data_IF_176791962005
#
_entry.id   IF_176791962005
#
_cell.length_a   1.000
_cell.length_b   1.000
_cell.length_c   1.000
_cell.angle_alpha   90.00
_cell.angle_beta   90.00
_cell.angle_gamma   90.00
#
_symmetry.space_group_name_H-M   'P 1'
#
loop_
_entity.id
_entity.type
_entity.pdbx_description
1 polymer ?
#
# COMPACT_ATOMS: atom_id res chain seq x y z
N UNK A 1 -11.67 13.89 1.00
CA UNK A 1 -10.22 13.71 1.28
C UNK A 1 -9.50 12.18 1.35
N UNK A 2 -8.54 12.31 0.99
CA UNK A 2 -7.55 10.90 1.43
C UNK A 2 -7.11 10.68 2.20
N UNK A 3 -7.54 9.70 3.31
CA UNK A 3 -6.23 9.48 4.13
C UNK A 3 -5.13 9.04 4.24
N UNK A 4 -4.10 9.71 5.02
CA UNK A 4 -2.27 9.51 4.50
C UNK A 4 -2.19 9.18 5.77
N UNK A 5 -0.92 8.22 5.87
CA UNK A 5 -0.34 7.94 7.02
C UNK A 5 0.95 8.45 6.62
N UNK A 6 1.81 8.46 7.64
CA UNK A 6 2.98 8.84 7.83
C UNK A 6 3.92 8.00 8.75
N UNK A 7 4.76 7.08 8.76
CA UNK A 7 5.41 6.63 9.56
C UNK A 7 4.65 5.56 10.03
N UNK A 8 3.84 5.06 9.56
CA UNK A 8 2.57 3.86 10.07
C UNK A 8 1.44 4.68 10.74
N UNK A 9 1.39 6.17 11.27
CA UNK A 9 0.43 7.16 11.69
C UNK A 9 -0.31 7.76 11.04
N UNK A 10 -1.54 8.05 11.44
CA UNK A 10 -2.21 9.01 10.07
C UNK A 10 -2.32 9.88 10.55
N UNK A 11 -1.67 10.75 9.18
CA UNK A 11 -1.25 12.37 9.11
C UNK A 11 -2.74 12.41 8.67
N UNK A 12 -2.66 13.78 9.61
CA UNK A 12 -3.73 14.38 9.75
C UNK A 12 -3.99 15.54 8.91
N UNK A 13 -4.67 16.13 8.07
CA UNK A 13 -4.46 17.47 7.73
C UNK A 13 -5.70 18.18 7.77
N UNK A 14 -5.37 19.11 8.51
CA UNK A 14 -6.52 20.05 8.52
C UNK A 14 -7.11 20.96 7.46
N UNK A 15 -7.96 20.91 6.94
CA UNK A 15 -8.51 21.57 5.65
C UNK A 15 -7.61 20.98 4.19
N UNK A 16 -8.73 20.96 3.18
CA UNK A 16 -8.04 20.93 1.67
C UNK A 16 -8.60 20.96 0.81
N UNK A 17 -8.76 21.37 -0.74
CA UNK A 17 -8.83 21.54 -2.22
C UNK A 17 -10.08 21.11 -1.81
N UNK A 18 -10.72 19.96 -1.58
CA UNK A 18 -12.29 19.48 -1.76
C UNK A 18 -13.20 20.27 -0.76
N UNK A 19 -12.42 21.48 0.19
CA UNK A 19 -13.26 22.14 1.17
C UNK A 19 -12.94 23.50 0.73
N UNK A 20 -12.35 24.00 -0.32
CA UNK A 20 -12.41 25.42 -1.11
C UNK A 20 -13.73 25.29 -2.15
N UNK A 21 -14.12 26.62 -1.59
CA UNK A 21 -15.39 27.16 -2.85
C UNK A 21 -14.71 27.69 -4.05
N UNK A 22 -13.94 28.16 -3.83
CA UNK A 22 -12.93 29.21 -5.03
C UNK A 22 -11.87 28.85 -5.34
N UNK A 23 -11.29 28.48 -6.66
CA UNK A 23 -9.86 27.81 -6.87
C UNK A 23 -8.97 28.26 -6.52
N UNK A 24 -8.58 29.62 -5.75
CA UNK A 24 -7.49 29.95 -5.26
C UNK A 24 -7.32 29.63 -3.98
N UNK A 25 -8.73 29.71 -3.41
CA UNK A 25 -8.66 28.79 -2.25
C UNK A 25 -8.25 27.14 -2.24
N UNK A 26 -8.91 26.55 -3.14
CA UNK A 26 -8.34 24.87 -3.14
C UNK A 26 -6.76 25.43 -3.39
N UNK A 27 -5.86 26.01 -4.42
CA UNK A 27 -4.58 25.77 -4.61
C UNK A 27 -3.65 26.16 -3.23
N UNK A 28 -4.42 27.57 -2.42
CA UNK A 28 -3.16 27.75 -1.56
C UNK A 28 -2.98 26.40 -0.38
N UNK A 29 -4.83 25.88 -0.02
CA UNK A 29 -5.08 24.85 0.78
C UNK A 29 -3.98 23.90 0.46
N UNK A 30 -4.22 23.18 -1.25
CA UNK A 30 -3.35 22.05 -1.44
C UNK A 30 -1.79 22.15 -1.35
N UNK A 31 -1.39 23.62 -1.55
CA UNK A 31 -0.01 23.98 -1.23
C UNK A 31 0.60 23.99 0.20
N UNK A 32 -0.31 24.20 1.02
CA UNK A 32 -0.45 24.37 2.22
C UNK A 32 -0.26 22.90 3.17
N UNK A 33 -1.13 22.28 2.22
CA UNK A 33 -1.02 20.30 2.80
C UNK A 33 0.20 19.81 2.02
N UNK A 34 0.96 19.96 1.07
CA UNK A 34 1.91 19.24 0.17
C UNK A 34 3.16 20.17 1.08
N UNK A 35 3.71 21.12 1.37
CA UNK A 35 4.17 21.80 2.31
C UNK A 35 4.75 21.11 3.63
N UNK A 36 3.74 20.97 4.19
CA UNK A 36 3.43 20.20 5.97
C UNK A 36 3.55 19.09 5.37
N UNK A 37 3.35 18.04 4.65
CA UNK A 37 3.71 17.02 3.98
C UNK A 37 5.39 16.87 4.23
N UNK A 38 5.77 17.27 3.41
CA UNK A 38 7.32 17.93 2.75
C UNK A 38 7.81 17.69 3.71
N UNK A 39 7.97 19.23 4.90
CA UNK A 39 8.28 19.31 6.10
C UNK A 39 8.54 18.11 6.97
N UNK A 40 7.36 16.96 7.26
CA UNK A 40 7.40 16.03 8.02
C UNK A 40 7.91 14.73 6.98
N UNK A 41 7.79 14.47 6.32
CA UNK A 41 9.04 13.55 5.65
C UNK A 41 10.13 14.07 5.74
N UNK A 42 10.62 15.20 5.38
CA UNK A 42 12.39 15.56 5.24
C UNK A 42 12.85 15.71 6.70
N UNK A 43 11.90 15.55 7.97
CA UNK A 43 12.29 15.45 9.24
C UNK A 43 12.40 14.02 9.50
N UNK A 44 11.92 13.00 9.46
CA UNK A 44 11.97 11.84 9.30
C UNK A 44 12.82 11.17 8.82
N UNK A 45 12.90 11.89 7.74
CA UNK A 45 15.08 11.34 6.61
C UNK A 45 16.28 11.44 7.32
N UNK A 46 15.78 12.19 8.23
CA UNK A 46 17.25 12.53 9.48
C UNK A 46 17.38 11.79 10.61
N UNK A 47 16.23 10.58 10.44
CA UNK A 47 15.94 9.98 11.75
C UNK A 47 17.36 8.83 11.26
N UNK A 48 17.99 8.34 12.02
CA UNK A 48 18.58 7.34 11.81
C UNK A 48 18.11 6.36 11.81
N UNK A 49 18.82 5.35 10.68
CA UNK A 49 18.00 3.86 10.23
C UNK A 49 18.29 2.61 11.61
N UNK A 50 17.05 2.54 11.99
CA UNK A 50 16.86 0.95 13.06
C UNK A 50 16.42 -0.13 12.81
N UNK A 51 16.95 -0.77 11.11
CA UNK A 51 17.20 -1.64 10.61
C UNK A 51 18.32 -1.59 9.02
N UNK A 52 18.72 -2.58 8.65
CA UNK A 52 19.09 -2.50 7.17
C UNK A 52 17.98 -3.11 6.49
N UNK A 53 17.74 -2.96 5.20
CA UNK A 53 16.61 -3.86 4.31
C UNK A 53 17.55 -4.01 2.78
N UNK A 54 17.51 -4.92 2.90
CA UNK A 54 18.19 -5.70 1.25
C UNK A 54 16.89 -6.22 0.50
N UNK A 55 16.44 -5.80 -0.52
CA UNK A 55 15.65 -6.32 -1.34
C UNK A 55 16.29 -6.93 -2.92
N UNK A 56 16.01 -7.62 -3.45
CA UNK A 56 15.67 -8.16 -4.52
C UNK A 56 14.75 -9.32 -5.20
N UNK A 57 14.28 -8.43 -6.28
CA UNK A 57 13.13 -9.27 -6.72
C UNK A 57 13.43 -9.31 -8.06
N UNK A 58 12.51 -10.72 -8.73
CA UNK A 58 12.52 -10.85 -10.39
C UNK A 58 11.42 -11.83 -10.67
N UNK A 59 11.17 -11.70 -12.12
CA UNK A 59 9.79 -12.00 -12.55
C UNK A 59 10.25 -13.23 -13.55
N UNK A 60 9.61 -14.31 -13.03
CA UNK A 60 9.59 -15.32 -13.71
C UNK A 60 8.81 -15.87 -14.43
N UNK A 61 7.83 -15.83 -15.95
CA UNK A 61 6.99 -16.20 -16.54
C UNK A 61 5.58 -14.86 -15.62
N UNK A 62 4.90 -15.54 -15.15
CA UNK A 62 3.25 -15.28 -14.04
C UNK A 62 3.69 -15.54 -12.71
N UNK A 63 5.06 -15.35 -12.14
CA UNK A 63 5.27 -14.70 -10.82
C UNK A 63 6.27 -13.85 -10.81
N UNK A 64 6.19 -13.15 -9.91
CA UNK A 64 7.45 -12.30 -9.08
C UNK A 64 7.76 -12.65 -7.92
N UNK A 65 9.04 -13.27 -7.86
CA UNK A 65 9.71 -13.92 -6.56
C UNK A 65 10.46 -12.50 -5.96
N UNK A 66 10.05 -12.30 -4.38
CA UNK A 66 10.93 -10.99 -4.10
C UNK A 66 11.66 -11.97 -2.31
N UNK A 67 12.96 -11.46 -2.75
CA UNK A 67 13.67 -11.64 -1.40
C UNK A 67 14.04 -10.29 -0.61
N UNK A 68 13.85 -10.61 0.91
CA UNK A 68 14.20 -9.38 1.49
C UNK A 68 15.38 -9.83 3.08
N UNK A 69 16.52 -9.48 3.13
CA UNK A 69 17.43 -9.65 3.98
C UNK A 69 17.31 -8.43 5.07
N UNK A 70 16.68 -8.62 6.13
CA UNK A 70 16.22 -7.88 7.45
C UNK A 70 18.01 -8.06 8.31
N UNK A 71 18.74 -6.83 8.62
CA UNK A 71 19.92 -7.35 9.45
C UNK A 71 20.05 -6.19 10.46
N UNK A 72 21.36 -5.93 11.21
CA UNK A 72 21.01 -4.76 12.25
C UNK A 72 20.26 -4.54 12.98
N UNK A 73 18.55 -5.07 12.51
CA UNK A 73 17.59 -4.92 13.36
C UNK A 73 18.11 -4.16 15.02
N UNK A 74 17.73 -3.21 15.63
CA UNK A 74 18.68 -2.95 17.16
C UNK A 74 17.50 -3.30 18.06
N UNK A 75 18.46 -3.93 19.53
CA UNK A 75 17.47 -4.45 19.80
C UNK A 75 16.21 -3.05 21.03
N UNK A 76 16.33 -2.34 20.94
CA UNK A 76 15.44 -1.35 21.18
C UNK A 76 14.17 -0.93 20.15
N UNK A 77 14.94 -1.25 18.88
CA UNK A 77 13.85 -1.09 18.11
C UNK A 77 12.25 -2.26 18.33
N UNK A 78 12.11 -2.83 19.27
CA UNK A 78 10.93 -3.59 19.29
C UNK A 78 10.90 -5.10 19.54
N UNK A 79 10.40 -5.61 20.45
CA UNK A 79 9.98 -7.01 20.83
C UNK A 79 9.69 -7.75 19.82
N UNK A 80 8.15 -6.79 18.93
CA UNK A 80 7.64 -6.65 17.78
C UNK A 80 7.51 -6.55 16.55
N UNK A 81 8.11 -7.00 15.65
CA UNK A 81 8.47 -6.37 14.18
C UNK A 81 7.68 -7.54 13.21
N UNK A 82 7.48 -6.51 12.57
CA UNK A 82 6.22 -7.36 11.03
C UNK A 82 7.41 -7.26 10.06
N UNK A 83 7.68 -7.30 9.21
CA UNK A 83 8.25 -7.41 7.63
C UNK A 83 7.14 -7.42 6.85
N UNK A 84 6.61 -5.99 5.93
CA UNK A 84 5.96 -6.45 4.82
C UNK A 84 6.30 -6.25 3.45
N UNK A 85 5.80 -6.59 2.72
CA UNK A 85 6.11 -6.68 1.15
C UNK A 85 4.80 -6.42 0.22
N UNK A 86 4.81 -5.40 -0.75
CA UNK A 86 3.86 -4.89 -1.26
C UNK A 86 4.34 -4.69 -2.97
N UNK A 87 3.66 -6.22 -3.75
CA UNK A 87 3.86 -5.99 -5.25
C UNK A 87 2.72 -4.62 -5.60
N UNK A 88 3.23 -3.80 -6.26
CA UNK A 88 2.80 -2.96 -6.72
C UNK A 88 3.03 -2.46 -7.87
N UNK A 89 1.80 -2.08 -8.82
CA UNK A 89 1.86 -1.77 -10.42
C UNK A 89 2.16 0.10 -10.11
N UNK A 90 3.08 0.35 -10.44
CA UNK A 90 3.69 2.14 -10.48
C UNK A 90 3.06 2.63 -11.34
N UNK A 91 1.82 2.36 -12.07
CA UNK A 91 1.07 3.29 -12.42
C UNK A 91 -0.23 2.54 -13.21
N UNK A 92 -1.82 3.21 -12.87
CA UNK A 92 -2.81 2.67 -13.36
C UNK A 92 -3.81 4.00 -13.61
N UNK A 93 -4.10 3.81 -15.23
CA UNK A 93 -5.47 4.38 -15.42
C UNK A 93 -6.37 4.08 -15.12
N UNK A 94 -7.23 5.10 -14.63
CA UNK A 94 -8.64 5.15 -14.12
C UNK A 94 -9.36 6.32 -13.88
N UNK A 95 -10.13 6.49 -14.76
CA UNK A 95 -11.11 7.63 -14.25
C UNK A 95 -12.20 7.86 -13.02
N UNK A 96 -11.93 8.45 -11.78
CA UNK A 96 -12.55 8.32 -10.66
C UNK A 96 -13.71 9.47 -10.93
N UNK A 97 -14.96 9.31 -10.03
CA UNK A 97 -15.61 10.63 -10.36
C UNK A 97 -14.90 11.97 -9.56
N UNK A 98 -13.16 11.77 -9.13
CA UNK A 98 -12.52 12.80 -8.87
C UNK A 98 -11.80 13.70 -9.94
N UNK A 99 -12.14 12.83 -10.63
CA UNK A 99 -11.49 13.44 -12.53
C UNK A 99 -9.79 13.10 -12.53
N UNK A 100 -9.03 12.02 -11.37
CA UNK A 100 -8.02 12.05 -11.37
C UNK A 100 -7.34 11.17 -12.55
N UNK A 101 -6.96 10.66 -13.19
CA UNK A 101 -6.86 9.67 -14.02
C UNK A 101 -5.80 8.71 -13.82
N UNK A 102 -4.41 9.33 -13.19
CA UNK A 102 -3.09 8.36 -13.07
C UNK A 102 -2.88 8.37 -11.42
N UNK A 103 -3.38 6.88 -11.03
CA UNK A 103 -2.99 6.35 -9.87
C UNK A 103 -1.75 5.66 -9.66
N UNK A 104 -0.53 6.60 -9.12
CA UNK A 104 0.62 5.87 -8.95
C UNK A 104 0.75 5.02 -7.73
N UNK A 105 1.89 3.79 -8.06
CA UNK A 105 2.38 3.20 -7.09
C UNK A 105 1.01 1.89 -6.29
N UNK A 106 0.41 1.53 -7.26
CA UNK A 106 -1.24 1.02 -6.74
C UNK A 106 -0.88 -0.32 -6.26
N UNK A 107 -1.51 -0.73 -5.08
CA UNK A 107 -0.81 -2.42 -4.47
C UNK A 107 -1.80 -3.06 -5.08
N UNK A 108 -1.36 -4.07 -5.65
CA UNK A 108 -1.72 -5.03 -6.81
C UNK A 108 -1.93 -6.28 -5.42
N UNK A 109 -1.31 -6.25 -4.01
CA UNK A 109 -1.54 -7.44 -3.53
C UNK A 109 -0.42 -7.29 -2.56
N UNK A 110 -1.00 -7.87 -0.91
CA UNK A 110 0.33 -7.91 0.04
C UNK A 110 0.79 -9.43 0.86
N UNK A 111 1.54 -9.65 0.47
CA UNK A 111 2.69 -10.68 0.90
C UNK A 111 1.67 -11.34 2.30
N UNK A 112 1.48 -12.68 2.56
CA UNK A 112 0.81 -13.54 3.27
C UNK A 112 2.12 -14.54 3.94
N UNK A 113 2.52 -14.85 5.07
CA UNK A 113 2.42 -16.60 5.38
C UNK A 113 2.21 -17.67 4.53
N UNK A 114 2.36 -18.31 4.72
CA UNK A 114 1.56 -19.83 4.26
C UNK A 114 1.09 -20.49 5.29
N UNK A 115 -0.44 -20.36 5.26
CA UNK A 115 -1.59 -20.23 6.03
C UNK A 115 -1.68 -19.00 7.42
N UNK A 116 -1.47 -17.93 7.34
CA UNK A 116 -1.21 -17.04 7.94
C UNK A 116 -2.92 -16.29 6.91
N UNK A 117 -3.66 -15.81 8.47
CA UNK A 117 -4.18 -14.59 8.31
C UNK A 117 -4.17 -13.07 8.12
N UNK A 118 -3.07 -12.87 8.92
CA UNK A 118 -2.25 -11.73 8.68
C UNK A 118 -1.24 -11.62 7.75
N UNK A 119 -1.22 -10.25 6.93
CA UNK A 119 -0.38 -10.13 6.28
C UNK A 119 1.09 -9.43 6.65
N UNK A 120 1.98 -10.20 6.03
CA UNK A 120 3.47 -10.03 6.62
C UNK A 120 4.23 -11.01 6.84
N UNK A 121 5.61 -10.57 7.88
CA UNK A 121 6.23 -11.81 8.14
C UNK A 121 6.76 -11.32 9.53
N UNK A 122 6.65 -12.49 11.01
CA UNK A 122 7.73 -11.77 11.94
C UNK A 122 8.85 -12.10 11.92
N UNK A 123 9.60 -10.77 12.55
CA UNK A 123 11.05 -10.95 12.51
C UNK A 123 11.90 -11.14 13.70
N UNK A 124 12.56 -11.72 13.62
CA UNK A 124 13.02 -12.11 15.09
C UNK A 124 14.14 -11.30 15.23
N UNK A 125 14.68 -10.62 16.57
CA UNK A 125 15.46 -9.98 16.87
C UNK A 125 17.31 -10.40 16.87
N UNK A 126 18.14 -10.02 17.19
CA UNK A 126 19.01 -10.62 17.34
C UNK A 126 20.10 -10.97 15.88
N UNK A 127 19.78 -11.31 15.00
CA UNK A 127 20.09 -12.57 14.15
C UNK A 127 19.70 -11.77 12.65
N UNK A 128 20.40 -11.85 11.54
CA UNK A 128 19.98 -11.89 10.12
C UNK A 128 19.00 -12.65 9.85
N UNK A 129 17.74 -11.89 9.26
CA UNK A 129 16.32 -12.77 8.79
C UNK A 129 16.43 -12.74 7.47
N UNK A 130 16.15 -13.53 6.91
CA UNK A 130 15.72 -13.79 5.19
C UNK A 130 14.25 -14.15 5.03
N UNK A 131 13.54 -13.53 4.11
CA UNK A 131 12.25 -13.60 3.90
C UNK A 131 12.43 -13.88 2.50
N UNK A 132 11.34 -14.73 1.71
CA UNK A 132 10.78 -15.09 0.30
C UNK A 132 9.45 -15.33 0.27
N UNK A 133 8.94 -14.43 -1.02
CA UNK A 133 7.65 -14.56 -1.28
C UNK A 133 7.70 -14.65 -3.13
N UNK A 134 6.69 -15.91 -3.75
CA UNK A 134 6.00 -15.25 -4.76
C UNK A 134 5.32 -15.00 -4.74
N UNK A 135 4.60 -13.93 -5.68
CA UNK A 135 3.25 -12.81 -6.47
C UNK A 135 3.24 -14.31 -7.31
N UNK A 136 2.14 -14.78 -6.95
CA UNK A 136 1.58 -15.03 -8.54
C UNK A 136 0.35 -14.62 -8.91
N UNK A 137 0.90 -13.75 -10.38
CA UNK A 137 0.02 -12.48 -11.07
C UNK A 137 -1.42 -13.30 -11.71
N UNK A 138 -1.46 -14.14 -12.01
CA UNK A 138 -3.42 -14.82 -12.20
C UNK A 138 -3.74 -15.14 -10.83
N UNK A 139 -3.32 -15.43 -9.99
CA UNK A 139 -4.17 -15.66 -8.72
C UNK A 139 -4.35 -14.08 -7.73
N UNK A 140 -3.36 -13.19 -8.04
CA UNK A 140 -3.32 -12.07 -7.53
C UNK A 140 -4.43 -11.10 -8.29
N UNK A 141 -4.76 -11.27 -10.15
CA UNK A 141 -5.54 -10.76 -11.04
C UNK A 141 -6.99 -11.18 -10.51
N UNK A 142 -7.45 -12.75 -10.44
CA UNK A 142 -8.14 -13.35 -10.09
C UNK A 142 -9.03 -12.68 -8.53
N UNK A 143 -8.08 -12.09 -7.87
CA UNK A 143 -8.64 -11.82 -6.52
C UNK A 143 -9.03 -10.23 -6.75
N UNK A 144 -7.77 -9.57 -7.54
CA UNK A 144 -8.34 -8.31 -7.28
C UNK A 144 -10.07 -7.89 -8.66
N UNK A 145 -10.31 -9.05 -9.62
CA UNK A 145 -11.76 -9.28 -10.58
C UNK A 145 -12.47 -9.46 -8.96
N UNK A 146 -12.45 -10.07 -8.41
CA UNK A 146 -13.47 -10.70 -7.35
C UNK A 146 -13.77 -9.63 -6.17
N UNK A 147 -13.03 -8.65 -6.15
CA UNK A 147 -13.79 -7.31 -4.89
C UNK A 147 -14.38 -6.71 -5.76
N UNK A 148 -14.57 -6.72 -7.05
CA UNK A 148 -15.49 -5.93 -8.17
C UNK A 148 -16.80 -6.35 -7.87
N UNK A 149 -16.81 -7.41 -7.38
CA UNK A 149 -18.05 -8.31 -6.98
C UNK A 149 -18.75 -8.43 -5.78
N UNK A 150 -17.51 -8.79 -5.07
CA UNK A 150 -17.73 -8.52 -3.54
C UNK A 150 -17.96 -7.19 -3.22
N UNK A 151 -17.55 -6.44 -3.03
CA UNK A 151 -17.97 -4.81 -2.77
C UNK A 151 -19.37 -4.25 -2.78
N UNK A 152 -19.90 -4.46 -4.05
CA UNK A 152 -21.39 -3.66 -4.10
C UNK A 152 -22.33 -4.45 -3.13
N UNK A 153 -22.48 -6.30 -3.03
CA UNK A 153 -22.90 -6.34 -2.07
C UNK A 153 -22.43 -6.40 -0.71
N UNK A 154 -21.73 -6.34 -0.43
CA UNK A 154 -21.14 -6.04 1.19
C UNK A 154 -21.95 -4.64 1.37
N UNK A 155 -21.15 -3.38 0.45
CA UNK A 155 -21.88 -2.13 0.95
C UNK A 155 -23.36 -1.68 0.98
N UNK A 156 -23.88 -2.92 -0.36
CA UNK A 156 -25.35 -2.63 -0.22
C UNK A 156 -25.98 -3.19 0.93
N UNK A 157 -25.63 -4.21 1.39
CA UNK A 157 -26.19 -4.92 2.75
C UNK A 157 -25.31 -4.05 3.88
N UNK A 158 -24.04 -3.31 4.46
CA UNK A 158 -24.15 -1.93 5.26
C UNK A 158 -25.29 -0.95 5.18
N UNK A 159 -25.23 -0.42 3.66
CA UNK A 159 -26.04 0.85 3.74
C UNK A 159 -27.37 0.74 4.07
N UNK A 160 -27.96 -0.66 3.36
CA UNK A 160 -29.34 -0.96 3.30
C UNK A 160 -29.35 -1.12 5.21
N UNK A 161 -28.82 -1.76 5.79
CA UNK A 161 -29.06 -2.05 7.41
C UNK A 161 -28.82 -0.83 8.34
N UNK A 162 -27.93 0.20 7.68
CA UNK A 162 -28.03 1.58 8.48
C UNK A 162 -29.43 2.31 8.45
N UNK A 163 -29.79 2.35 7.00
CA UNK A 163 -30.99 3.04 6.44
C UNK A 163 -32.55 2.70 7.18
N UNK A 164 -32.45 1.50 7.37
CA UNK A 164 -33.98 0.22 8.12
C UNK A 164 -34.24 -0.57 6.58
N UNK A 165 -34.86 -1.85 7.26
CA UNK A 165 -34.79 -2.89 6.07
C UNK A 165 -35.76 -2.50 5.38
N UNK A 166 -36.97 -1.24 4.81
CA UNK A 166 -37.35 -1.19 3.20
C UNK A 166 -36.95 -0.76 2.26
N UNK A 167 -35.80 -0.19 2.77
CA UNK A 167 -34.42 1.06 1.72
C UNK A 167 -33.86 -0.36 0.88
N UNK A 168 -34.07 -0.10 -0.48
CA UNK A 168 -33.32 -1.20 -1.16
C UNK A 168 -32.43 0.46 -2.28
N UNK A 169 -31.59 0.46 -1.57
CA UNK A 169 -30.31 1.37 -2.00
C UNK A 169 -29.08 0.30 -2.47
N UNK A 170 -28.59 0.61 -4.01
CA UNK A 170 -28.09 0.05 -4.39
C UNK A 170 -26.86 1.14 -4.82
N UNK A 171 -25.46 0.99 -5.01
CA UNK A 171 -24.13 1.39 -4.73
C UNK A 171 -23.78 1.38 -6.18
N UNK A 172 -24.70 0.62 -7.12
CA UNK A 172 -24.10 -0.01 -8.48
C UNK A 172 -22.67 -0.21 -8.42
N UNK A 173 -22.11 -0.69 -9.96
CA UNK A 173 -21.10 -1.59 -9.82
C UNK A 173 -20.07 -0.30 -10.22
N UNK A 174 -18.62 -0.92 -10.49
CA UNK A 174 -17.43 -0.11 -10.97
C UNK A 174 -17.61 -0.04 -12.71
N UNK A 175 -17.57 1.01 -13.28
CA UNK A 175 -17.44 1.53 -14.63
C UNK A 175 -16.57 0.34 -15.40
N UNK A 176 -15.33 1.04 -14.66
CA UNK A 176 -14.15 0.19 -15.32
C UNK A 176 -13.71 -0.76 -13.93
N UNK A 177 -12.76 -2.06 -14.04
CA UNK A 177 -12.78 -3.30 -13.61
C UNK A 177 -11.06 -3.18 -13.87
N UNK A 178 -10.32 -2.77 -13.11
CA UNK A 178 -8.94 -2.25 -13.12
C UNK A 178 -8.20 -3.71 -12.30
N UNK A 179 -8.50 -4.76 -12.60
CA UNK A 179 -8.17 -6.28 -12.08
C UNK A 179 -7.05 -6.53 -13.25
N UNK A 180 -6.61 -6.58 -14.23
CA UNK A 180 -5.47 -6.77 -15.01
C UNK A 180 -4.17 -6.19 -14.35
N UNK A 181 -3.05 -6.66 -13.96
CA UNK A 181 -1.92 -6.26 -14.28
C UNK A 181 -1.10 -6.17 -15.43
N UNK A 182 -0.47 -5.26 -15.26
CA UNK A 182 0.84 -4.85 -16.06
C UNK A 182 2.05 -5.36 -15.53
N UNK A 183 2.63 -6.78 -16.01
CA UNK A 183 3.94 -7.15 -15.73
C UNK A 183 5.01 -6.13 -15.54
N UNK A 184 5.38 -5.55 -16.92
CA UNK A 184 6.26 -4.43 -17.25
C UNK A 184 6.32 -3.35 -16.25
N UNK A 185 5.35 -3.10 -15.75
CA UNK A 185 5.04 -2.13 -14.59
C UNK A 185 4.98 -2.19 -13.24
N UNK A 186 5.46 -3.97 -12.83
CA UNK A 186 5.37 -3.82 -11.43
C UNK A 186 7.09 -3.57 -11.20
N UNK A 187 6.83 -3.03 -9.48
CA UNK A 187 8.27 -2.89 -8.35
C UNK A 187 7.40 -3.81 -7.42
N UNK A 188 8.44 -3.85 -6.41
CA UNK A 188 8.34 -4.24 -5.49
C UNK A 188 8.83 -3.44 -4.10
N UNK A 189 7.94 -3.69 -3.11
CA UNK A 189 8.34 -2.45 -1.86
C UNK A 189 8.53 -3.09 -0.42
N UNK A 190 9.01 -3.09 0.25
CA UNK A 190 9.55 -3.88 1.90
C UNK A 190 9.77 -2.82 2.70
N UNK A 191 9.20 -2.78 3.70
CA UNK A 191 9.03 -2.22 4.88
C UNK A 191 9.09 -3.22 6.25
N UNK A 192 9.92 -2.46 7.38
CA UNK A 192 9.51 -2.66 8.24
C UNK A 192 8.91 -1.96 9.36
N UNK A 193 7.84 -2.90 10.14
CA UNK A 193 6.85 -2.24 11.06
C UNK A 193 6.89 -2.54 12.89
N UNK A 194 7.04 -1.92 13.26
CA UNK A 194 6.77 -1.63 15.03
C UNK A 194 5.60 -2.10 15.17
N UNK A 195 4.71 -2.96 15.55
CA UNK A 195 3.44 -3.48 15.85
C UNK A 195 3.09 -2.68 16.52
N UNK A 196 3.63 -1.83 17.98
CA UNK A 196 3.20 -1.59 19.00
C UNK A 196 3.01 -0.07 18.94
N UNK A 197 4.04 0.38 17.91
CA UNK A 197 4.15 1.93 17.73
C UNK A 197 3.68 2.44 16.69
N UNK A 198 3.33 1.33 15.49
CA UNK A 198 3.03 1.33 14.10
C UNK A 198 4.02 2.05 13.63
N UNK A 199 4.85 2.78 13.75
CA UNK A 199 6.95 3.32 13.59
C UNK A 199 7.17 2.09 12.33
N UNK A 200 7.02 2.69 10.97
CA UNK A 200 7.74 1.98 10.09
C UNK A 200 9.69 2.45 10.01
N UNK A 201 10.16 1.31 10.73
CA UNK A 201 11.54 1.23 11.08
C UNK A 201 12.68 1.45 10.17
N UNK A 202 12.59 0.93 8.67
CA UNK A 202 13.01 0.99 7.11
C UNK A 202 12.07 0.79 5.94
N UNK A 203 12.16 0.99 5.38
CA UNK A 203 11.65 0.89 3.80
C UNK A 203 12.47 1.35 2.74
N UNK A 204 12.18 0.26 1.57
CA UNK A 204 12.93 -0.13 0.59
C UNK A 204 12.56 -0.20 -1.02
N UNK A 205 12.50 0.00 -1.89
CA UNK A 205 11.65 -0.48 -3.46
C UNK A 205 12.37 -1.02 -4.07
N UNK A 206 12.23 -1.56 -4.94
CA UNK A 206 12.87 -2.30 -5.90
C UNK A 206 11.97 -1.73 -7.40
N UNK A 207 12.51 -0.42 -8.35
CA UNK A 207 11.68 0.19 -9.29
C UNK A 207 11.76 -1.29 -10.32
N UNK A 208 10.50 -0.95 -11.02
CA UNK A 208 10.36 -1.97 -12.39
C UNK A 208 11.40 -0.99 -13.52
N UNK A 209 11.35 -1.76 -14.47
CA UNK A 209 10.76 -3.42 -14.51
C UNK A 209 11.70 -4.26 -13.73
N UNK A 210 11.34 -5.05 -13.16
CA UNK A 210 12.02 -6.42 -12.63
C UNK A 210 12.87 -6.83 -13.71
N UNK A 211 14.41 -7.08 -12.96
CA UNK A 211 14.73 -9.03 -14.05
C UNK A 211 13.91 -9.62 -14.57
N UNK A 212 13.97 -10.25 -15.43
CA UNK A 212 13.37 -10.72 -15.67
C UNK A 212 14.56 -12.39 -16.21
N UNK A 213 13.79 -13.51 -15.27
CA UNK A 213 14.47 -14.75 -14.98
C UNK A 213 14.38 -15.47 -16.67
N UNK A 214 15.46 -15.96 -17.67
CA UNK A 214 15.11 -16.63 -18.25
C UNK A 214 14.86 -18.03 -17.88
#
# INVERSE_FOLDING_TARGET
>A
MPTVFLNGNRFKVEGGADDARIKNDAENKAMTVYSTLTSSINRELETPLLARLKLDAARAGKEVKATVTVDDLKEDAALDVTLHFALVEQEVHYSGENGLRFHPMVVRSLARGANESNYGFKVASGQANKFEHIFDLDRITAENLRYYDEWPVERNREMNARIGGSADFDVGRFKEQKHLINPNRLSVVAFLQDNKTRAILQAVYLKAPLKVER
#
